data_IF_640976667483
#
_entry.id   IF_640976667483
#
_cell.length_a   1.000
_cell.length_b   1.000
_cell.length_c   1.000
_cell.angle_alpha   90.00
_cell.angle_beta   90.00
_cell.angle_gamma   90.00
#
_symmetry.space_group_name_H-M   'P 1'
#
loop_
_entity.id
_entity.type
_entity.pdbx_description
1 polymer ?
#
# COMPACT_ATOMS: atom_id res chain seq x y z
N UNK A 1 1.34 24.05 31.79
CA UNK A 1 0.80 22.46 30.64
C UNK A 1 1.58 21.30 31.33
N UNK A 2 0.91 20.05 31.63
CA UNK A 2 1.29 19.18 31.89
C UNK A 2 2.58 18.22 30.98
N UNK A 3 4.22 18.10 31.71
CA UNK A 3 4.54 17.52 30.37
C UNK A 3 4.38 16.17 29.96
N UNK A 4 4.64 16.23 28.54
CA UNK A 4 4.32 15.24 27.85
C UNK A 4 5.68 14.00 28.38
N UNK A 5 5.37 12.79 27.96
CA UNK A 5 6.20 11.68 28.19
C UNK A 5 6.11 10.61 27.40
N UNK A 6 7.21 10.05 26.56
CA UNK A 6 7.06 9.22 25.96
C UNK A 6 7.18 7.47 26.26
N UNK A 7 6.04 6.74 25.63
CA UNK A 7 5.57 5.26 26.22
C UNK A 7 5.73 4.79 25.05
N UNK A 8 6.09 3.50 24.64
CA UNK A 8 6.54 2.42 24.38
C UNK A 8 5.05 1.66 24.67
N UNK A 9 4.32 1.33 23.70
CA UNK A 9 2.77 0.45 23.80
C UNK A 9 2.83 -0.34 23.10
N UNK A 10 2.83 -1.95 23.34
CA UNK A 10 2.72 -3.11 22.42
C UNK A 10 1.87 -3.84 22.47
N UNK A 11 0.96 -4.22 21.40
CA UNK A 11 0.00 -4.67 21.67
C UNK A 11 0.73 -6.37 21.73
N UNK A 12 -0.87 -7.59 22.10
CA UNK A 12 -0.25 -8.94 22.13
C UNK A 12 0.00 -9.34 20.66
N UNK A 13 0.37 -10.92 20.71
CA UNK A 13 1.21 -11.39 19.87
C UNK A 13 2.13 -10.84 18.80
N UNK A 14 1.92 -10.22 17.73
CA UNK A 14 2.56 -9.45 16.61
C UNK A 14 3.85 -8.98 17.34
N UNK A 15 3.46 -8.09 18.30
CA UNK A 15 4.69 -7.57 18.76
C UNK A 15 5.01 -6.14 18.22
N UNK A 16 3.89 -5.69 17.47
CA UNK A 16 3.78 -4.36 16.67
C UNK A 16 3.68 -3.35 18.44
N UNK A 17 4.10 -2.07 18.03
CA UNK A 17 4.77 -1.15 18.87
C UNK A 17 4.67 -0.02 18.19
N UNK A 18 4.16 1.14 19.57
CA UNK A 18 4.09 2.33 19.06
C UNK A 18 4.73 3.22 20.06
N UNK A 19 4.98 4.31 19.56
CA UNK A 19 5.62 5.65 20.78
C UNK A 19 4.35 6.41 20.87
N UNK A 20 3.82 6.52 22.08
CA UNK A 20 2.89 7.07 22.71
C UNK A 20 3.21 8.17 23.55
N UNK A 21 2.60 9.60 23.45
CA UNK A 21 3.23 10.55 24.04
C UNK A 21 1.64 11.10 25.21
N UNK A 22 2.24 11.21 26.36
CA UNK A 22 0.94 10.95 27.29
C UNK A 22 1.50 11.62 28.39
N UNK A 23 0.88 12.26 29.65
CA UNK A 23 1.14 12.93 30.64
C UNK A 23 1.38 11.43 31.76
N UNK A 24 0.73 10.61 31.30
CA UNK A 24 1.20 9.22 32.30
C UNK A 24 0.94 7.64 31.44
N UNK A 25 0.87 6.74 32.16
CA UNK A 25 1.03 5.38 31.15
C UNK A 25 -0.16 5.23 31.04
N UNK A 26 -1.41 5.22 32.26
CA UNK A 26 -2.96 4.97 31.56
C UNK A 26 -3.41 5.67 30.80
N UNK A 27 -2.59 6.87 30.64
CA UNK A 27 -3.29 7.76 29.10
C UNK A 27 -2.79 7.25 27.92
N UNK A 28 -1.10 6.76 28.11
CA UNK A 28 -0.74 6.22 26.93
C UNK A 28 -0.84 5.17 26.70
N UNK A 29 -1.28 4.04 27.22
CA UNK A 29 -2.02 3.05 27.42
C UNK A 29 -3.51 2.69 26.04
N UNK A 30 -4.37 3.78 26.36
CA UNK A 30 -5.32 3.75 25.67
C UNK A 30 -5.19 4.08 24.80
N UNK A 31 -4.04 5.42 24.63
CA UNK A 31 -4.01 6.13 22.77
C UNK A 31 -3.55 5.08 21.99
N UNK A 32 -2.09 4.60 22.45
CA UNK A 32 -1.31 4.05 21.88
C UNK A 32 -2.42 2.74 21.78
N UNK A 33 -3.08 1.67 22.72
CA UNK A 33 -3.88 0.51 22.10
C UNK A 33 -4.71 0.95 21.00
N UNK A 34 -5.68 2.47 20.88
CA UNK A 34 -6.47 2.96 19.90
C UNK A 34 -5.57 2.99 18.37
N UNK A 35 -4.53 3.03 18.67
CA UNK A 35 -3.24 2.98 17.34
C UNK A 35 -3.09 2.13 16.98
N UNK A 36 -2.47 0.63 17.58
CA UNK A 36 -2.59 -0.53 17.76
C UNK A 36 -3.86 -1.31 17.25
N UNK A 37 -5.35 -0.45 17.20
CA UNK A 37 -6.58 -1.05 16.86
C UNK A 37 -6.57 -2.34 18.59
N UNK A 38 -6.08 -2.10 19.26
CA UNK A 38 -6.53 -3.38 20.43
C UNK A 38 -6.61 -2.43 21.48
N UNK A 39 -7.89 -3.48 22.09
CA UNK A 39 -8.25 -2.49 23.85
C UNK A 39 -7.82 -1.99 24.93
N UNK A 40 -8.37 -1.09 25.95
CA UNK A 40 -6.87 -1.04 27.16
C UNK A 40 -6.00 -2.12 27.48
N UNK A 41 -7.47 -3.34 27.96
CA UNK A 41 -7.00 -4.47 28.67
C UNK A 41 -6.21 -5.60 27.65
N UNK A 42 -6.10 -5.28 26.45
CA UNK A 42 -5.56 -6.09 25.55
C UNK A 42 -3.90 -5.92 25.50
N UNK A 43 -3.37 -4.72 25.67
CA UNK A 43 -2.44 -4.22 25.49
C UNK A 43 -1.50 -4.81 26.14
N UNK A 44 -0.51 -5.32 25.45
CA UNK A 44 0.39 -6.25 26.24
C UNK A 44 1.03 -5.53 27.50
N UNK A 45 1.97 -4.51 26.83
CA UNK A 45 2.71 -3.77 27.50
C UNK A 45 2.90 -1.94 27.23
N UNK A 46 3.06 -1.38 28.19
CA UNK A 46 2.95 -0.22 28.36
C UNK A 46 4.01 0.88 28.75
N UNK A 47 5.42 1.10 28.62
CA UNK A 47 6.82 0.97 29.06
C UNK A 47 7.16 2.75 29.20
N UNK A 48 7.50 2.86 29.91
CA UNK A 48 8.28 4.01 30.03
C UNK A 48 9.68 4.20 28.93
N UNK A 49 9.89 5.25 27.76
CA UNK A 49 11.14 5.45 27.25
C UNK A 49 11.43 6.85 27.23
N UNK A 50 12.36 7.18 28.19
CA UNK A 50 12.48 8.73 28.42
C UNK A 50 13.18 9.22 27.42
N UNK A 51 14.16 8.17 26.50
CA UNK A 51 15.32 8.97 25.40
C UNK A 51 14.46 9.19 24.43
N UNK A 52 13.23 9.10 24.32
CA UNK A 52 12.32 9.30 23.22
C UNK A 52 11.49 11.05 24.04
N UNK A 53 11.93 11.32 24.75
CA UNK A 53 10.62 12.85 25.36
C UNK A 53 11.08 14.11 24.93
N UNK A 54 12.23 14.28 24.15
CA UNK A 54 12.39 15.26 23.43
C UNK A 54 12.22 15.40 22.42
N UNK A 55 10.79 13.98 21.75
CA UNK A 55 10.06 14.93 20.40
C UNK A 55 8.99 14.60 20.64
N UNK A 56 8.45 14.89 22.08
CA UNK A 56 7.38 15.26 22.37
C UNK A 56 6.57 16.82 21.53
N UNK A 57 5.26 16.81 21.23
CA UNK A 57 4.81 15.19 20.75
C UNK A 57 4.43 14.31 20.29
N UNK A 58 5.50 14.30 19.20
CA UNK A 58 6.02 13.31 18.04
C UNK A 58 5.72 13.90 17.29
N UNK A 59 6.11 12.80 15.72
CA UNK A 59 6.29 11.81 15.87
C UNK A 59 8.02 11.47 16.27
N UNK A 60 8.38 10.32 17.00
CA UNK A 60 9.91 10.11 17.14
C UNK A 60 10.27 9.79 15.40
N UNK A 61 11.49 10.29 15.03
CA UNK A 61 12.15 10.14 13.68
C UNK A 61 12.72 8.38 13.78
N UNK A 62 12.01 7.76 12.27
CA UNK A 62 12.51 6.51 12.01
C UNK A 62 13.65 6.10 12.56
N UNK A 63 14.79 6.71 11.98
CA UNK A 63 15.88 6.65 11.94
C UNK A 63 16.50 6.74 13.49
N UNK A 64 15.72 7.20 14.95
CA UNK A 64 15.91 7.42 15.94
C UNK A 64 15.69 6.43 16.51
N UNK A 65 14.35 5.79 16.10
CA UNK A 65 14.00 4.48 16.69
C UNK A 65 14.79 3.11 15.59
N UNK A 66 15.75 2.87 15.06
CA UNK A 66 16.33 2.38 14.30
C UNK A 66 17.49 2.15 15.31
N UNK A 67 18.26 3.33 15.15
CA UNK A 67 19.40 3.59 16.47
C UNK A 67 19.31 2.85 17.78
N UNK A 68 17.60 3.04 18.53
CA UNK A 68 17.21 2.54 20.13
C UNK A 68 17.02 0.94 19.65
N UNK A 69 17.19 0.39 18.71
CA UNK A 69 16.93 -1.35 18.56
C UNK A 69 15.83 -1.66 17.84
N UNK A 70 14.64 -0.66 17.15
CA UNK A 70 13.35 -1.15 16.71
C UNK A 70 14.02 -1.11 15.10
N UNK A 71 13.30 -2.12 14.36
CA UNK A 71 13.01 -2.47 13.07
C UNK A 71 11.77 -1.85 11.98
N UNK A 72 12.11 -1.80 10.83
CA UNK A 72 11.04 -2.08 9.95
C UNK A 72 10.98 -2.82 8.70
N UNK A 73 10.24 -3.01 8.04
CA UNK A 73 10.03 -3.42 6.54
C UNK A 73 10.38 -2.61 5.54
N UNK A 74 11.64 -2.88 4.71
CA UNK A 74 11.51 -2.29 3.88
C UNK A 74 10.31 -2.15 2.51
N UNK A 75 9.89 -0.86 2.18
CA UNK A 75 8.46 -0.36 1.63
C UNK A 75 8.83 -1.40 0.48
N UNK A 76 10.08 -1.36 -0.09
CA UNK A 76 9.91 -2.55 -1.70
C UNK A 76 10.11 -3.53 -1.73
N UNK A 77 11.37 -4.07 -0.82
CA UNK A 77 11.63 -5.20 -0.78
C UNK A 77 10.90 -6.11 0.27
N UNK A 78 10.61 -6.04 1.59
CA UNK A 78 9.73 -5.95 2.83
C UNK A 78 11.03 -6.92 4.02
N UNK A 79 12.67 -6.69 3.49
CA UNK A 79 13.19 -6.95 4.15
C UNK A 79 13.47 -6.28 5.48
N UNK A 80 13.86 -6.68 6.56
CA UNK A 80 13.98 -6.24 7.58
C UNK A 80 15.12 -4.95 7.66
N UNK A 81 14.77 -4.14 8.40
CA UNK A 81 15.77 -2.53 7.93
C UNK A 81 15.90 -2.59 9.80
N UNK A 82 17.00 -2.49 9.87
CA UNK A 82 17.62 -2.67 11.75
C UNK A 82 19.07 -1.85 11.60
N UNK A 83 19.33 -1.65 12.53
CA UNK A 83 20.80 -0.55 12.59
C UNK A 83 22.07 -1.53 12.47
N UNK A 84 21.74 -3.20 12.84
CA UNK A 84 22.74 -4.17 12.58
C UNK A 84 22.50 -4.70 11.00
N UNK A 85 21.62 -4.32 10.03
CA UNK A 85 21.09 -5.60 9.27
C UNK A 85 22.66 -5.56 8.31
N UNK A 86 23.24 -4.86 8.30
CA UNK A 86 24.34 -4.88 7.16
C UNK A 86 25.43 -6.02 7.65
N UNK A 87 25.71 -5.72 8.67
CA UNK A 87 26.35 -6.73 9.63
C UNK A 87 25.59 -8.59 9.68
N UNK A 88 24.47 -8.49 9.67
CA UNK A 88 23.51 -9.94 9.33
C UNK A 88 23.35 -10.70 7.77
N UNK A 89 23.46 -9.28 7.40
CA UNK A 89 23.32 -10.06 5.61
C UNK A 89 24.80 -10.84 5.05
N UNK A 90 26.04 -10.15 5.45
CA UNK A 90 27.14 -10.47 5.71
C UNK A 90 27.53 -11.84 6.48
N UNK A 91 26.78 -11.41 7.35
CA UNK A 91 27.28 -13.18 8.12
C UNK A 91 26.32 -14.06 7.66
N UNK A 92 25.42 -13.95 6.86
CA UNK A 92 24.22 -14.57 6.34
C UNK A 92 24.88 -15.17 4.63
N UNK A 93 26.21 -14.61 4.45
CA UNK A 93 26.80 -14.95 3.39
C UNK A 93 26.14 -14.00 1.45
N UNK A 94 25.00 -13.28 2.46
CA UNK A 94 24.32 -12.69 1.31
C UNK A 94 25.47 -11.47 0.78
N UNK A 95 25.60 -11.80 -1.04
CA UNK A 95 25.96 -10.63 -1.58
C UNK A 95 24.90 -9.41 -1.71
N UNK A 96 24.76 -8.45 -0.77
CA UNK A 96 23.94 -6.96 -1.21
C UNK A 96 25.33 -6.06 -1.05
N UNK A 97 25.24 -5.37 -2.41
CA UNK A 97 25.75 -4.55 -2.59
C UNK A 97 25.16 -2.89 -1.44
N UNK A 98 26.02 -2.38 -0.19
CA UNK A 98 25.49 -1.76 -0.04
C UNK A 98 24.29 -1.26 1.10
N UNK A 99 23.60 -2.23 1.68
CA UNK A 99 22.54 -2.01 2.90
C UNK A 99 23.14 -0.79 3.62
N UNK A 100 21.67 0.27 3.82
CA UNK A 100 21.85 1.08 4.58
C UNK A 100 20.20 2.20 4.32
N UNK A 101 20.17 2.00 5.63
CA UNK A 101 18.85 2.77 6.08
C UNK A 101 18.57 4.20 4.97
N UNK A 102 17.42 3.83 4.46
CA UNK A 102 17.03 5.06 3.89
C UNK A 102 15.41 5.70 4.46
N UNK A 103 15.51 7.11 4.46
CA UNK A 103 13.82 7.51 4.60
C UNK A 103 13.49 8.40 3.70
N UNK A 104 12.39 7.37 3.18
CA UNK A 104 11.53 9.08 2.19
C UNK A 104 10.31 9.01 2.52
N UNK A 105 9.54 10.27 3.20
CA UNK A 105 8.31 10.71 3.74
C UNK A 105 8.32 9.67 4.92
N UNK A 106 7.62 8.67 5.22
CA UNK A 106 7.16 7.66 6.09
C UNK A 106 7.93 6.37 5.75
N UNK A 107 8.20 5.86 3.99
CA UNK A 107 8.67 4.87 3.93
C UNK A 107 10.30 4.76 4.56
N UNK A 108 10.43 3.66 4.84
CA UNK A 108 11.68 2.72 4.87
C UNK A 108 12.34 1.92 4.16
N UNK A 109 13.54 2.01 3.98
CA UNK A 109 14.00 1.02 3.04
C UNK A 109 15.28 0.50 3.02
N UNK A 110 15.72 -0.67 2.88
CA UNK A 110 17.39 -1.37 3.19
C UNK A 110 18.62 -0.43 2.29
N UNK A 111 18.19 -0.04 1.27
CA UNK A 111 18.99 1.04 0.15
C UNK A 111 18.09 1.92 -0.49
N UNK A 112 19.75 2.63 -1.42
CA UNK A 112 18.55 3.48 -2.23
C UNK A 112 18.68 2.40 -3.33
N UNK A 113 18.86 1.55 -3.55
CA UNK A 113 18.68 0.58 -4.92
C UNK A 113 16.76 0.79 -4.76
N UNK A 114 16.97 0.10 -3.72
CA UNK A 114 15.15 -0.36 -3.61
C UNK A 114 14.27 0.84 -3.51
N UNK A 115 14.77 2.56 -3.51
CA UNK A 115 14.14 3.60 -3.31
C UNK A 115 14.06 3.87 -4.89
N UNK A 116 14.74 3.42 -5.41
CA UNK A 116 15.08 3.80 -7.16
C UNK A 116 14.18 2.77 -8.11
N UNK A 117 14.26 1.62 -7.60
CA UNK A 117 13.39 0.52 -7.77
C UNK A 117 11.63 0.95 -7.84
N UNK A 118 11.32 1.37 -6.44
CA UNK A 118 10.15 1.72 -6.24
C UNK A 118 9.43 2.75 -6.94
N UNK A 119 10.57 3.66 -7.25
CA UNK A 119 10.32 4.93 -8.13
C UNK A 119 10.14 4.73 -9.56
N UNK A 120 10.73 3.81 -9.95
CA UNK A 120 10.72 3.56 -11.63
C UNK A 120 9.47 2.86 -11.58
N UNK A 121 9.15 1.43 -10.67
CA UNK A 121 7.61 0.67 -10.58
C UNK A 121 6.22 2.07 -10.87
N UNK A 122 6.79 2.68 -9.46
CA UNK A 122 5.54 3.98 -9.82
C UNK A 122 5.04 4.69 -11.21
N UNK A 123 6.39 5.01 -11.10
CA UNK A 123 6.49 5.79 -12.42
C UNK A 123 5.63 4.68 -14.23
N UNK A 124 6.17 3.46 -14.42
CA UNK A 124 5.47 2.77 -15.17
C UNK A 124 4.10 2.70 -14.46
N UNK A 125 3.52 2.01 -13.80
CA UNK A 125 2.51 1.97 -13.55
C UNK A 125 1.77 3.36 -13.65
N UNK A 126 1.87 4.22 -13.21
CA UNK A 126 1.17 5.91 -13.73
C UNK A 126 1.11 5.62 -15.31
N UNK A 127 2.41 5.73 -16.52
CA UNK A 127 2.44 5.39 -17.26
C UNK A 127 1.44 4.48 -18.05
N UNK A 128 1.18 3.19 -17.45
CA UNK A 128 0.39 2.43 -17.95
C UNK A 128 -1.13 2.86 -17.63
N UNK A 129 -1.31 3.52 -16.67
CA UNK A 129 -2.84 4.02 -16.19
C UNK A 129 -3.01 4.78 -17.24
N UNK A 130 -2.20 5.85 -17.60
CA UNK A 130 -2.57 7.36 -18.31
C UNK A 130 -2.59 6.45 -19.48
N UNK A 131 -2.10 5.61 -20.53
CA UNK A 131 -1.98 4.86 -21.41
C UNK A 131 -3.26 4.26 -21.78
N UNK A 132 -3.92 3.78 -20.82
CA UNK A 132 -5.32 2.74 -21.05
C UNK A 132 -5.95 3.78 -20.92
N UNK A 133 -6.18 5.12 -20.29
CA UNK A 133 -7.17 5.92 -20.33
C UNK A 133 -7.14 6.77 -21.66
N UNK A 134 -6.54 6.74 -21.70
CA UNK A 134 -6.17 7.20 -23.32
C UNK A 134 -6.51 6.24 -24.52
N UNK A 135 -6.12 5.42 -24.84
CA UNK A 135 -6.82 4.33 -25.37
C UNK A 135 -8.06 4.16 -25.32
N UNK A 136 -8.84 4.35 -24.61
CA UNK A 136 -10.38 3.99 -24.17
C UNK A 136 -10.85 4.96 -24.25
N UNK A 137 -10.68 6.36 -23.97
CA UNK A 137 -11.09 7.75 -24.37
C UNK A 137 -11.18 8.02 -25.75
N UNK A 138 -9.85 7.73 -26.83
CA UNK A 138 -10.48 7.30 -28.24
C UNK A 138 -10.67 6.64 -28.78
N UNK A 139 -10.77 5.03 -28.65
CA UNK A 139 -11.74 3.99 -28.81
C UNK A 139 -12.77 3.88 -28.20
N UNK A 140 -13.77 4.95 -27.33
CA UNK A 140 -14.98 5.38 -26.84
C UNK A 140 -15.18 6.48 -26.57
N UNK A 141 -15.45 7.35 -27.47
CA UNK A 141 -15.36 9.00 -26.69
C UNK A 141 -16.76 9.49 -25.83
N UNK A 142 -17.33 8.46 -26.19
CA UNK A 142 -19.25 8.75 -25.60
C UNK A 142 -19.00 8.25 -23.99
N UNK A 143 -18.54 7.25 -23.42
CA UNK A 143 -17.74 6.89 -22.31
C UNK A 143 -17.30 7.86 -21.65
N UNK A 144 -17.71 7.90 -20.01
CA UNK A 144 -17.04 8.39 -18.96
C UNK A 144 -16.27 7.42 -17.91
N UNK A 145 -14.82 7.68 -17.59
CA UNK A 145 -14.47 6.66 -17.06
C UNK A 145 -14.16 6.92 -15.55
N UNK A 146 -14.51 5.86 -15.05
CA UNK A 146 -14.60 6.51 -13.57
C UNK A 146 -13.51 6.25 -12.58
N UNK A 147 -13.25 5.10 -12.76
CA UNK A 147 -11.69 4.07 -12.05
C UNK A 147 -11.19 3.58 -13.45
N UNK A 148 -9.48 3.26 -13.28
CA UNK A 148 -8.47 3.00 -13.86
C UNK A 148 -8.22 1.80 -12.78
N UNK A 149 -7.64 0.48 -12.98
CA UNK A 149 -6.41 -0.40 -11.92
C UNK A 149 -6.10 -1.45 -13.55
N UNK A 150 -4.62 -0.69 -12.64
CA UNK A 150 -3.57 -1.41 -13.72
C UNK A 150 -2.66 -2.76 -12.32
N UNK A 151 -2.88 -3.74 -12.19
CA UNK A 151 -2.00 -4.29 -11.51
C UNK A 151 -0.73 -4.25 -11.56
N UNK A 152 0.10 -4.55 -10.73
CA UNK A 152 1.75 -4.56 -10.65
C UNK A 152 1.63 -6.26 -10.88
N UNK A 153 2.12 -6.75 -12.01
CA UNK A 153 2.86 -7.80 -12.43
C UNK A 153 4.02 -8.02 -10.94
N UNK A 154 3.69 -9.26 -10.41
CA UNK A 154 4.48 -9.75 -9.48
C UNK A 154 6.26 -10.45 -10.60
N UNK A 155 6.96 -9.19 -10.13
CA UNK A 155 8.66 -9.46 -10.97
C UNK A 155 9.02 -10.58 -10.63
N UNK A 156 8.39 -11.60 -9.37
CA UNK A 156 9.46 -12.26 -9.08
C UNK A 156 8.80 -14.02 -9.36
N UNK A 157 9.63 -14.91 -10.05
CA UNK A 157 9.69 -16.04 -10.23
C UNK A 157 9.15 -16.91 -11.32
N UNK A 158 9.61 -17.56 -11.87
CA UNK A 158 9.09 -18.11 -13.61
C UNK A 158 7.71 -18.62 -12.85
N UNK A 159 7.28 -19.36 -12.06
CA UNK A 159 6.13 -20.49 -11.71
C UNK A 159 5.05 -19.26 -11.08
N UNK A 160 4.95 -17.84 -10.93
CA UNK A 160 3.95 -16.93 -10.75
C UNK A 160 3.76 -16.35 -11.65
N UNK A 161 2.67 -16.72 -12.76
CA UNK A 161 2.39 -15.93 -13.82
C UNK A 161 1.27 -15.38 -12.95
N UNK A 162 0.95 -14.13 -12.33
CA UNK A 162 -0.06 -13.73 -12.29
C UNK A 162 -0.09 -12.48 -13.39
N UNK A 163 -1.27 -12.52 -14.35
CA UNK A 163 -1.39 -11.81 -15.34
C UNK A 163 -1.71 -10.59 -15.12
N UNK A 164 -0.69 -10.02 -15.72
CA UNK A 164 -0.76 -7.93 -14.72
C UNK A 164 -2.34 -8.21 -15.85
N UNK A 165 -3.13 -7.28 -14.82
CA UNK A 165 -4.00 -7.11 -15.66
C UNK A 165 -4.59 -5.68 -15.55
N UNK A 166 -4.98 -5.00 -16.48
CA UNK A 166 -5.38 -3.65 -17.10
C UNK A 166 -6.78 -3.26 -16.90
N UNK A 167 -7.70 -3.06 -15.84
CA UNK A 167 -8.98 -2.83 -15.93
C UNK A 167 -9.55 -1.43 -16.05
N UNK A 168 -11.01 -0.96 -16.42
CA UNK A 168 -10.70 0.14 -16.46
C UNK A 168 -12.76 0.06 -16.14
N UNK A 169 -13.18 0.64 -15.20
CA UNK A 169 -14.73 1.13 -14.96
C UNK A 169 -15.27 2.38 -15.74
N UNK A 170 -16.10 2.17 -16.42
CA UNK A 170 -16.68 3.43 -17.41
C UNK A 170 -18.40 3.19 -17.48
N UNK A 171 -18.95 4.18 -17.57
CA UNK A 171 -20.38 4.40 -18.32
C UNK A 171 -20.20 4.11 -19.78
N UNK A 172 -21.13 3.75 -19.83
CA UNK A 172 -21.69 4.31 -21.45
C UNK A 172 -23.11 4.98 -21.50
N UNK A 173 -23.18 5.97 -22.83
CA UNK A 173 -24.79 6.35 -22.62
C UNK A 173 -26.15 5.28 -22.55
N UNK A 174 -26.73 5.84 -21.57
CA UNK A 174 -28.00 5.16 -20.70
C UNK A 174 -27.65 3.91 -20.00
N UNK A 175 -26.49 3.91 -19.45
CA UNK A 175 -25.53 2.91 -18.38
C UNK A 175 -26.43 3.45 -17.12
N UNK A 176 -26.88 3.04 -16.53
CA UNK A 176 -27.11 2.89 -14.85
C UNK A 176 -26.17 2.40 -13.75
N UNK A 177 -25.06 1.74 -14.16
CA UNK A 177 -24.46 0.87 -13.34
C UNK A 177 -22.98 1.06 -14.48
N UNK A 178 -21.76 1.05 -13.55
CA UNK A 178 -20.30 0.86 -14.36
C UNK A 178 -20.13 -0.49 -14.76
N UNK A 179 -19.85 -0.44 -16.33
CA UNK A 179 -19.52 -1.22 -16.87
C UNK A 179 -17.83 -1.70 -16.87
N UNK A 180 -17.29 -2.57 -17.24
CA UNK A 180 -15.77 -2.98 -16.75
C UNK A 180 -15.27 -3.43 -18.42
N UNK A 181 -14.23 -2.87 -18.48
CA UNK A 181 -13.15 -3.12 -19.78
C UNK A 181 -12.10 -3.84 -19.52
N UNK A 182 -11.50 -4.96 -19.59
CA UNK A 182 -10.22 -5.30 -19.63
C UNK A 182 -9.00 -5.45 -21.30
N UNK A 183 -8.65 -5.08 -20.64
CA UNK A 183 -7.23 -4.76 -22.02
C UNK A 183 -6.91 -5.99 -22.35
N UNK A 184 -7.17 -5.85 -23.86
CA UNK A 184 -6.43 -7.63 -23.85
C UNK A 184 -8.04 -8.64 -23.75
N UNK A 185 -9.05 -8.18 -23.42
CA UNK A 185 -10.12 -8.87 -23.86
C UNK A 185 -11.10 -8.45 -24.99
N UNK A 186 -12.11 -8.96 -25.67
CA UNK A 186 -12.69 -8.78 -26.61
C UNK A 186 -13.95 -8.15 -25.99
N UNK A 187 -14.50 -8.53 -25.02
CA UNK A 187 -15.67 -8.83 -24.05
C UNK A 187 -15.32 -7.53 -22.75
N UNK A 188 -16.61 -6.27 -23.38
CA UNK A 188 -16.88 -5.63 -22.35
C UNK A 188 -17.59 -6.77 -21.12
N UNK A 189 -17.73 -6.31 -19.31
CA UNK A 189 -18.53 -6.86 -18.69
C UNK A 189 -19.51 -5.69 -17.73
N UNK A 190 -21.24 -6.51 -18.28
CA UNK A 190 -21.94 -5.25 -18.37
C UNK A 190 -22.84 -5.74 -17.31
N UNK A 191 -23.51 -5.23 -16.48
CA UNK A 191 -24.66 -5.62 -15.84
C UNK A 191 -25.99 -5.94 -16.55
N UNK A 192 -26.57 -6.96 -16.20
CA UNK A 192 -27.67 -7.50 -16.85
C UNK A 192 -28.81 -6.40 -16.98
N UNK A 193 -29.17 -5.52 -15.88
CA UNK A 193 -30.02 -4.13 -15.88
C UNK A 193 -29.58 -3.32 -17.09
N UNK A 194 -27.85 -3.28 -17.13
CA UNK A 194 -27.78 -2.32 -18.55
C UNK A 194 -27.58 -2.78 -19.37
N UNK A 195 -27.93 -4.38 -19.72
CA UNK A 195 -27.58 -4.83 -21.55
C UNK A 195 -28.54 -4.43 -22.24
N UNK A 196 -29.67 -3.82 -22.49
CA UNK A 196 -30.81 -3.25 -22.97
C UNK A 196 -29.84 -1.96 -23.55
N UNK A 197 -29.50 -1.22 -22.92
CA UNK A 197 -28.36 -0.04 -23.02
C UNK A 197 -27.43 -0.13 -23.99
N UNK A 198 -26.71 -1.30 -23.56
CA UNK A 198 -25.26 -1.46 -24.14
C UNK A 198 -25.43 -2.06 -25.70
N UNK A 199 -26.35 -2.70 -25.79
CA UNK A 199 -27.05 -3.03 -27.49
C UNK A 199 -27.25 -2.19 -28.43
N UNK A 200 -27.86 -1.20 -27.93
CA UNK A 200 -28.49 -0.22 -28.34
C UNK A 200 -27.53 1.04 -29.03
N UNK A 201 -26.35 1.18 -27.60
CA UNK A 201 -25.01 1.94 -27.44
C UNK A 201 -23.84 1.39 -28.34
N UNK A 202 -23.71 0.08 -28.85
CA UNK A 202 -23.19 -1.03 -29.64
C UNK A 202 -23.36 -1.16 -30.95
N UNK A 203 -25.03 -1.11 -31.10
CA UNK A 203 -25.45 -0.75 -32.69
C UNK A 203 -25.65 -2.47 -32.64
N UNK A 204 -25.42 -3.48 -31.91
CA UNK A 204 -26.11 -4.73 -32.07
C UNK A 204 -27.08 -5.26 -31.63
N UNK A 205 -27.22 -6.19 -32.54
CA UNK A 205 -28.39 -7.11 -32.03
C UNK A 205 -28.44 -7.70 -30.58
N UNK A 206 -29.62 -7.83 -29.60
CA UNK A 206 -29.52 -8.54 -28.89
C UNK A 206 -29.83 -10.02 -29.17
N UNK A 207 -28.92 -11.17 -28.16
CA UNK A 207 -28.73 -12.56 -28.61
C UNK A 207 -30.17 -12.57 -28.40
N UNK A 208 -30.89 -13.86 -29.57
CA UNK A 208 -32.10 -14.20 -29.42
C UNK A 208 -32.46 -15.01 -28.17
N UNK A 209 -33.24 -14.60 -27.61
CA UNK A 209 -33.48 -15.33 -26.45
C UNK A 209 -33.94 -16.98 -26.29
N UNK A 210 -32.77 -17.56 -25.40
CA UNK A 210 -32.37 -18.81 -25.57
C UNK A 210 -33.77 -19.75 -24.70
N UNK A 211 -35.07 -20.72 -25.70
CA UNK A 211 -36.10 -21.60 -25.31
C UNK A 211 -35.89 -21.98 -23.84
#
# INVERSE_FOLDING_TARGET
MKRLLAYEVREPGEGHCVITFATNSATARREGGNELDCAFNEVESCNRRPQFDLYAPGPVPKTVLIEHGWWFECHHCSRRVSEGMQQEAEHEGEEHEHLAVVINGDAVYCSSACVMEEFVEQRAHKAAQSALIEFFAVTYPDCSIERVHVSRAPLQGPDRMGHAQALLYFKFPGAQHSATFTFGEDRMRVTVVDLPAYYTWRGIEPPAEAP
#
